data_IF_675095955185
#
_entry.id   IF_675095955185
#
_cell.length_a   1.000
_cell.length_b   1.000
_cell.length_c   1.000
_cell.angle_alpha   90.00
_cell.angle_beta   90.00
_cell.angle_gamma   90.00
#
_symmetry.space_group_name_H-M   'P 1'
#
loop_
_entity.id
_entity.type
_entity.pdbx_description
1 polymer ?
#
# COMPACT_ATOMS: atom_id res chain seq x y z
N UNK A 1 -100.91 48.05 34.19
CA UNK A 1 -99.57 48.41 35.19
C UNK A 1 -99.84 47.15 35.43
N UNK A 2 -98.85 46.21 35.15
CA UNK A 2 -98.66 44.68 35.54
C UNK A 2 -96.82 44.34 35.17
N UNK A 3 -96.37 43.94 36.56
CA UNK A 3 -95.44 43.68 36.70
C UNK A 3 -94.72 42.30 35.94
N UNK A 4 -93.99 41.95 35.27
CA UNK A 4 -93.15 40.88 34.90
C UNK A 4 -92.58 39.93 35.62
N UNK A 5 -93.28 38.80 35.94
CA UNK A 5 -92.96 37.67 36.50
C UNK A 5 -91.17 37.12 36.23
N UNK A 6 -90.59 36.94 37.45
CA UNK A 6 -88.97 36.47 37.26
C UNK A 6 -89.18 34.93 37.07
N UNK A 7 -88.88 34.23 36.36
CA UNK A 7 -88.84 32.87 36.18
C UNK A 7 -87.60 32.56 36.29
N UNK A 8 -87.14 32.24 37.81
CA UNK A 8 -86.21 30.78 38.30
C UNK A 8 -86.21 29.79 37.83
N UNK A 9 -85.38 29.53 36.68
CA UNK A 9 -85.32 28.26 36.37
C UNK A 9 -84.46 27.30 37.18
N UNK A 10 -85.29 26.01 38.01
CA UNK A 10 -85.21 25.80 39.07
C UNK A 10 -84.27 24.34 38.86
N UNK A 11 -82.93 24.79 38.14
CA UNK A 11 -82.47 23.50 37.75
C UNK A 11 -81.79 22.57 39.18
N UNK A 12 -82.70 21.04 38.74
CA UNK A 12 -82.58 19.73 39.60
C UNK A 12 -80.96 19.85 40.42
N UNK A 13 -80.39 20.22 41.44
CA UNK A 13 -79.06 20.33 42.32
C UNK A 13 -79.01 18.93 41.87
N UNK A 14 -79.32 17.65 41.58
CA UNK A 14 -78.57 16.43 41.53
C UNK A 14 -78.29 16.11 40.25
N UNK A 15 -78.93 16.56 39.29
CA UNK A 15 -78.68 16.84 37.64
C UNK A 15 -77.19 17.19 37.61
N UNK A 16 -77.12 18.75 38.11
CA UNK A 16 -76.27 19.37 37.92
C UNK A 16 -75.04 18.72 38.58
N UNK A 17 -74.75 17.83 39.87
CA UNK A 17 -73.61 17.45 40.67
C UNK A 17 -72.73 16.16 39.80
N UNK A 18 -74.19 15.49 38.81
CA UNK A 18 -74.01 14.47 37.75
C UNK A 18 -73.36 15.28 36.68
N UNK A 19 -73.66 15.91 36.08
CA UNK A 19 -72.85 16.24 35.21
C UNK A 19 -71.61 17.05 35.30
N UNK A 20 -71.44 17.77 36.61
CA UNK A 20 -70.19 18.29 37.33
C UNK A 20 -69.06 17.06 37.35
N UNK A 21 -69.73 15.52 37.90
CA UNK A 21 -69.43 14.64 38.10
C UNK A 21 -68.60 13.96 36.40
N UNK A 22 -69.52 13.92 35.61
CA UNK A 22 -68.86 13.72 34.11
C UNK A 22 -67.87 14.81 33.84
N UNK A 23 -68.26 15.65 33.91
CA UNK A 23 -67.16 17.01 33.15
C UNK A 23 -66.00 16.53 34.08
N UNK A 24 -65.55 16.39 35.36
CA UNK A 24 -64.50 16.07 36.21
C UNK A 24 -63.47 14.68 35.33
N UNK A 25 -64.76 13.64 35.64
CA UNK A 25 -63.92 12.48 34.45
C UNK A 25 -63.46 12.30 33.40
N UNK A 26 -64.41 13.22 32.52
CA UNK A 26 -63.52 13.51 31.01
C UNK A 26 -62.86 14.25 30.76
N UNK A 27 -62.24 15.51 31.72
CA UNK A 27 -61.09 16.27 31.81
C UNK A 27 -60.05 15.53 32.43
N UNK A 28 -59.77 14.38 33.81
CA UNK A 28 -59.11 13.67 34.09
C UNK A 28 -58.61 12.14 33.22
N UNK A 29 -59.76 11.77 32.26
CA UNK A 29 -59.23 10.75 31.25
C UNK A 29 -58.57 11.92 30.20
N UNK A 30 -58.67 13.08 29.48
CA UNK A 30 -57.90 13.89 28.61
C UNK A 30 -56.58 13.84 29.63
N UNK A 31 -56.08 14.27 30.74
CA UNK A 31 -54.71 14.32 31.45
C UNK A 31 -54.18 12.92 31.39
N UNK A 32 -54.79 11.67 31.62
CA UNK A 32 -54.12 10.78 31.86
C UNK A 32 -54.26 10.11 29.76
N UNK A 33 -54.71 10.63 29.42
CA UNK A 33 -54.64 10.63 27.89
C UNK A 33 -52.68 10.81 27.40
N UNK A 34 -53.01 12.44 27.44
CA UNK A 34 -51.65 13.79 27.28
C UNK A 34 -50.95 12.57 28.19
N UNK A 35 -50.21 12.48 29.20
CA UNK A 35 -49.38 11.97 30.29
C UNK A 35 -48.73 10.69 29.45
N UNK A 36 -50.02 10.23 29.26
CA UNK A 36 -49.51 8.44 28.54
C UNK A 36 -48.62 8.97 26.94
N UNK A 37 -49.13 9.84 26.17
CA UNK A 37 -48.39 10.46 25.03
C UNK A 37 -47.51 11.08 25.36
N UNK A 38 -47.31 12.20 26.61
CA UNK A 38 -46.05 12.16 26.93
C UNK A 38 -44.68 11.29 27.11
N UNK A 39 -45.41 10.58 28.10
CA UNK A 39 -44.35 9.02 28.11
C UNK A 39 -43.92 8.31 27.38
N UNK A 40 -44.79 7.90 26.39
CA UNK A 40 -44.80 7.09 24.48
C UNK A 40 -43.52 8.61 23.51
N UNK A 41 -43.45 9.39 23.43
CA UNK A 41 -42.84 10.69 23.44
C UNK A 41 -41.37 10.37 24.02
N UNK A 42 -41.32 10.73 25.33
CA UNK A 42 -39.84 10.58 26.15
C UNK A 42 -39.14 9.33 25.70
N UNK A 43 -39.82 8.04 25.99
CA UNK A 43 -39.68 6.38 25.77
C UNK A 43 -38.70 6.56 24.18
N UNK A 44 -39.72 7.41 23.10
CA UNK A 44 -38.89 7.12 22.01
C UNK A 44 -37.47 8.13 21.70
N UNK A 45 -37.67 8.81 22.34
CA UNK A 45 -36.60 9.92 22.43
C UNK A 45 -35.12 9.17 22.83
N UNK A 46 -35.25 8.82 24.49
CA UNK A 46 -34.83 8.09 25.15
C UNK A 46 -34.00 6.85 24.07
N UNK A 47 -35.38 6.09 23.20
CA UNK A 47 -34.42 4.51 22.69
C UNK A 47 -34.03 5.42 21.36
N UNK A 48 -34.03 5.89 20.67
CA UNK A 48 -33.75 6.47 19.46
C UNK A 48 -32.81 7.40 19.69
N UNK A 49 -31.86 7.81 21.06
CA UNK A 49 -30.24 8.36 21.70
C UNK A 49 -29.81 7.08 21.58
N UNK A 50 -30.40 6.45 22.50
CA UNK A 50 -29.41 5.06 22.56
C UNK A 50 -29.15 4.34 21.04
N UNK A 51 -29.95 4.23 20.36
CA UNK A 51 -29.77 3.62 18.65
C UNK A 51 -28.65 4.01 17.93
N UNK A 52 -28.85 5.62 18.06
CA UNK A 52 -27.81 6.65 17.79
C UNK A 52 -26.25 6.59 18.46
N UNK A 53 -26.34 6.42 19.93
CA UNK A 53 -25.31 6.07 20.10
C UNK A 53 -24.41 4.60 20.08
N UNK A 54 -25.00 3.49 19.80
CA UNK A 54 -24.84 2.32 19.34
C UNK A 54 -24.07 2.06 18.07
N UNK A 55 -25.02 2.73 16.83
CA UNK A 55 -24.53 2.74 15.61
C UNK A 55 -23.11 3.89 15.42
N UNK A 56 -23.70 4.81 16.06
CA UNK A 56 -22.37 5.75 15.97
C UNK A 56 -21.41 4.66 16.58
N UNK A 57 -20.98 4.27 17.71
CA UNK A 57 -20.01 3.87 18.47
C UNK A 57 -19.78 2.60 17.46
N UNK A 58 -20.66 1.71 17.34
CA UNK A 58 -20.06 0.56 15.90
C UNK A 58 -19.10 1.21 15.09
N UNK A 59 -19.64 2.28 14.28
CA UNK A 59 -19.07 2.86 12.67
C UNK A 59 -17.79 3.57 13.49
N UNK A 60 -17.40 4.07 14.52
CA UNK A 60 -16.58 4.46 15.35
C UNK A 60 -15.64 3.15 15.26
N UNK A 61 -15.62 2.14 15.79
CA UNK A 61 -14.90 1.41 16.08
C UNK A 61 -14.77 0.16 14.84
N UNK A 62 -15.41 0.48 14.18
CA UNK A 62 -15.10 -0.26 12.54
C UNK A 62 -14.25 0.81 11.60
N UNK A 63 -14.26 2.07 11.80
CA UNK A 63 -12.73 2.96 11.02
C UNK A 63 -11.49 2.43 11.83
N UNK A 64 -11.60 2.46 13.28
CA UNK A 64 -10.65 2.30 14.26
C UNK A 64 -9.88 1.10 13.69
N UNK A 65 -10.55 -0.10 14.07
CA UNK A 65 -9.99 -1.54 12.98
C UNK A 65 -9.80 -1.25 11.78
N UNK A 66 -10.25 -1.01 10.87
CA UNK A 66 -9.90 -0.65 9.55
C UNK A 66 -8.28 0.17 9.65
N UNK A 67 -8.36 1.32 9.81
CA UNK A 67 -7.14 2.34 10.15
C UNK A 67 -5.85 1.17 11.05
N UNK A 68 -6.14 0.34 11.88
CA UNK A 68 -5.14 -0.51 12.98
C UNK A 68 -4.87 -1.22 11.57
N UNK A 69 -5.85 -2.43 10.92
CA UNK A 69 -5.36 -3.24 9.98
C UNK A 69 -4.48 -3.10 8.93
N UNK A 70 -5.03 -1.34 8.12
CA UNK A 70 -4.02 -0.72 7.14
C UNK A 70 -2.54 -0.72 7.84
N UNK A 71 -2.61 -0.46 9.21
CA UNK A 71 -1.04 -0.79 9.35
C UNK A 71 -0.41 -1.51 10.08
N UNK A 72 -1.48 -2.59 10.52
CA UNK A 72 -0.68 -4.51 10.54
C UNK A 72 -0.87 -4.80 9.28
N UNK A 73 -1.04 -4.59 8.33
CA UNK A 73 -0.91 -5.18 7.16
C UNK A 73 -0.36 -4.58 5.67
N UNK A 74 0.33 -3.67 6.34
CA UNK A 74 1.08 -2.41 5.36
C UNK A 74 2.05 -3.17 5.12
N UNK A 75 2.65 -3.79 3.95
CA UNK A 75 3.95 -4.05 2.99
C UNK A 75 5.00 -3.34 3.57
N UNK A 76 5.69 -3.99 4.29
CA UNK A 76 6.97 -3.44 4.58
C UNK A 76 8.17 -2.57 3.39
N UNK A 77 8.14 -1.13 4.09
CA UNK A 77 9.19 -0.02 3.03
C UNK A 77 10.12 -1.22 2.31
N UNK A 78 10.40 -0.97 1.09
CA UNK A 78 11.82 -1.57 0.46
C UNK A 78 12.81 -1.46 1.51
N UNK A 79 13.97 -1.80 1.50
CA UNK A 79 14.80 -1.37 2.00
C UNK A 79 15.53 -0.46 1.28
N UNK A 80 16.53 0.39 1.97
CA UNK A 80 17.09 1.91 1.80
C UNK A 80 18.87 1.85 2.05
N UNK A 81 19.23 1.39 0.81
CA UNK A 81 20.89 1.37 1.06
C UNK A 81 21.16 2.95 0.78
N UNK A 82 22.78 3.21 1.04
CA UNK A 82 23.20 4.55 1.38
C UNK A 82 24.13 4.83 -0.01
N UNK A 83 23.40 5.65 -1.24
CA UNK A 83 24.07 5.97 -2.21
C UNK A 83 25.56 5.91 -2.10
N UNK A 84 26.19 5.53 -3.17
CA UNK A 84 27.89 5.84 -3.27
C UNK A 84 29.03 5.53 -2.20
N UNK A 85 28.46 4.45 -1.73
CA UNK A 85 28.86 4.31 -0.43
C UNK A 85 30.06 2.80 -0.49
N UNK A 86 31.10 2.79 -1.47
CA UNK A 86 31.92 2.11 -1.34
C UNK A 86 32.70 1.84 0.11
N UNK A 87 31.54 0.92 0.62
CA UNK A 87 32.15 0.53 2.28
C UNK A 87 33.80 0.04 2.13
N UNK A 88 34.41 -0.50 1.28
CA UNK A 88 35.32 -1.47 0.71
C UNK A 88 35.32 -2.76 1.12
N UNK A 89 33.84 -3.37 1.18
CA UNK A 89 33.69 -4.39 2.29
C UNK A 89 34.14 -5.53 1.33
N UNK A 90 34.74 -6.40 1.54
CA UNK A 90 35.15 -7.82 0.51
C UNK A 90 33.81 -8.40 0.71
N UNK A 91 33.37 -8.68 -0.60
CA UNK A 91 32.31 -10.27 -0.09
C UNK A 91 33.04 -11.13 -1.37
N UNK A 92 32.76 -11.78 -0.30
CA UNK A 92 33.33 -13.60 -1.12
C UNK A 92 32.18 -13.88 -1.72
N UNK A 93 33.04 -14.53 -3.15
CA UNK A 93 32.36 -14.61 -4.40
C UNK A 93 32.59 -13.60 -5.57
N UNK A 94 32.26 -12.36 -5.08
CA UNK A 94 32.35 -11.12 -5.99
C UNK A 94 33.66 -11.28 -6.93
N UNK A 95 33.37 -11.42 -8.28
CA UNK A 95 34.21 -11.14 -9.38
C UNK A 95 34.33 -9.84 -10.15
N UNK A 96 35.78 -9.22 -10.52
CA UNK A 96 35.64 -7.99 -10.85
C UNK A 96 36.25 -8.16 -11.99
N UNK A 97 35.90 -7.29 -13.21
CA UNK A 97 36.14 -6.89 -14.21
C UNK A 97 36.83 -5.59 -14.81
N UNK A 98 37.59 -5.47 -15.80
CA UNK A 98 37.56 -4.24 -16.52
C UNK A 98 36.70 -4.13 -17.60
N UNK A 99 35.77 -3.59 -17.74
CA UNK A 99 35.35 -3.23 -19.21
C UNK A 99 35.12 -2.10 -19.56
N UNK A 100 34.85 -1.84 -21.30
CA UNK A 100 34.89 -0.21 -21.57
C UNK A 100 33.41 0.28 -21.92
N UNK A 101 33.19 1.28 -21.77
CA UNK A 101 31.81 2.21 -21.84
C UNK A 101 31.23 2.97 -23.09
N UNK A 102 32.04 1.50 -23.82
CA UNK A 102 31.33 2.49 -25.31
C UNK A 102 29.65 2.34 -25.40
N UNK A 103 29.56 3.22 -26.24
CA UNK A 103 27.92 3.23 -26.71
C UNK A 103 27.84 2.82 -28.03
N UNK A 104 27.34 1.61 -28.66
CA UNK A 104 27.13 1.16 -29.69
C UNK A 104 26.07 0.51 -30.29
N UNK A 105 25.87 0.27 -31.56
CA UNK A 105 24.25 0.18 -31.78
C UNK A 105 24.41 -1.82 -31.73
N UNK A 106 23.12 -2.18 -31.99
CA UNK A 106 23.47 -3.77 -32.23
C UNK A 106 23.53 -4.61 -31.23
N UNK A 107 23.50 -5.79 -31.36
CA UNK A 107 23.70 -7.11 -30.59
C UNK A 107 25.88 -6.81 -30.09
N UNK A 108 25.71 -6.77 -28.21
CA UNK A 108 26.85 -6.89 -28.54
C UNK A 108 27.16 -8.47 -27.88
N UNK A 109 28.37 -9.20 -27.88
CA UNK A 109 28.97 -10.47 -27.24
C UNK A 109 29.61 -10.49 -26.43
N UNK A 110 29.34 -10.45 -24.83
CA UNK A 110 29.87 -10.23 -23.70
C UNK A 110 31.02 -11.75 -23.29
N UNK A 111 31.67 -11.33 -22.42
CA UNK A 111 32.68 -12.11 -21.58
C UNK A 111 32.02 -12.91 -20.29
N UNK A 112 30.91 -12.11 -20.04
CA UNK A 112 30.10 -12.26 -18.47
C UNK A 112 29.17 -12.46 -19.13
N UNK A 113 28.39 -14.23 -18.16
CA UNK A 113 26.82 -14.04 -19.11
C UNK A 113 26.11 -14.11 -17.23
N UNK A 114 25.25 -13.51 -17.29
CA UNK A 114 24.94 -12.37 -17.66
C UNK A 114 25.95 -11.22 -17.42
N UNK A 115 25.93 -9.82 -18.17
CA UNK A 115 27.14 -9.31 -18.99
C UNK A 115 27.02 -8.02 -17.31
N UNK A 116 28.30 -7.61 -16.70
CA UNK A 116 28.25 -6.74 -15.90
C UNK A 116 28.63 -5.70 -16.42
N UNK A 117 28.98 -5.21 -17.37
CA UNK A 117 29.64 -3.96 -18.17
C UNK A 117 30.16 -4.61 -19.82
N UNK A 118 30.69 -3.53 -20.02
CA UNK A 118 30.99 -3.41 -22.14
C UNK A 118 30.08 -2.45 -22.39
N UNK A 119 30.62 -2.92 -23.74
CA UNK A 119 29.41 -1.96 -24.70
C UNK A 119 28.39 -2.02 -25.24
N UNK A 120 27.84 -0.96 -25.02
CA UNK A 120 26.12 -1.40 -25.16
C UNK A 120 25.16 0.16 -25.93
N UNK A 121 24.40 -0.10 -25.53
CA UNK A 121 23.11 0.72 -26.37
C UNK A 121 23.27 1.98 -26.01
N UNK A 122 23.42 3.32 -26.32
CA UNK A 122 23.17 4.72 -25.95
C UNK A 122 21.78 4.83 -25.27
N UNK A 123 20.60 4.38 -25.02
CA UNK A 123 19.59 3.84 -24.69
C UNK A 123 19.54 2.97 -23.43
N UNK A 124 19.26 3.57 -22.55
CA UNK A 124 18.98 2.39 -21.08
C UNK A 124 18.08 1.77 -20.74
N UNK A 125 17.56 0.75 -20.09
CA UNK A 125 16.60 0.00 -19.68
C UNK A 125 16.14 0.74 -18.37
N UNK A 126 15.04 1.38 -18.37
CA UNK A 126 14.38 2.09 -16.77
C UNK A 126 14.23 0.80 -16.21
N UNK A 127 15.13 0.99 -14.92
CA UNK A 127 14.76 0.31 -13.83
C UNK A 127 13.56 -0.16 -13.51
N UNK A 128 13.37 -1.51 -12.52
CA UNK A 128 12.50 -1.96 -12.38
C UNK A 128 12.56 -3.33 -12.45
N UNK A 129 10.85 -3.76 -12.01
CA UNK A 129 11.21 -5.94 -12.53
C UNK A 129 10.19 -5.92 -13.66
N UNK A 130 10.81 -7.06 -14.26
CA UNK A 130 10.59 -7.23 -15.43
C UNK A 130 9.98 -9.00 -15.55
N UNK A 131 9.23 -8.98 -16.39
CA UNK A 131 8.47 -10.89 -15.99
C UNK A 131 9.59 -11.48 -17.34
N UNK A 132 9.77 -10.73 -18.21
CA UNK A 132 10.60 -11.52 -19.06
C UNK A 132 11.81 -10.81 -19.69
N UNK A 133 12.63 -12.10 -20.01
CA UNK A 133 13.89 -11.77 -20.16
C UNK A 133 14.53 -9.95 -21.28
N UNK A 134 15.30 -9.35 -20.45
CA UNK A 134 15.63 -7.98 -21.18
C UNK A 134 16.63 -8.39 -22.29
N UNK A 135 17.28 -6.96 -23.08
CA UNK A 135 17.97 -7.16 -23.71
C UNK A 135 19.43 -6.54 -23.02
N UNK A 136 20.30 -7.28 -23.49
CA UNK A 136 21.87 -7.20 -22.23
C UNK A 136 22.12 -5.59 -22.53
N UNK A 137 22.26 -5.11 -23.77
CA UNK A 137 22.59 -3.67 -24.30
C UNK A 137 22.42 -2.53 -23.37
N UNK A 138 20.86 -3.02 -23.54
CA UNK A 138 20.26 -1.61 -22.30
C UNK A 138 20.16 -1.86 -21.28
N UNK A 139 20.19 -3.08 -20.51
CA UNK A 139 19.92 -3.31 -19.09
C UNK A 139 22.24 -2.97 -18.49
N UNK A 140 22.51 -3.39 -19.34
CA UNK A 140 24.29 -2.89 -19.26
C UNK A 140 24.57 -1.55 -18.96
N UNK A 141 23.61 -0.48 -19.95
CA UNK A 141 23.56 0.76 -19.24
C UNK A 141 22.73 1.41 -18.19
N UNK A 142 22.03 0.65 -18.07
CA UNK A 142 21.83 1.09 -16.72
C UNK A 142 22.70 0.59 -15.39
N UNK A 143 23.29 -0.34 -15.98
CA UNK A 143 24.26 -0.36 -14.77
C UNK A 143 25.71 0.47 -14.81
N UNK A 144 25.79 1.19 -16.04
CA UNK A 144 26.72 2.50 -16.68
C UNK A 144 26.41 3.46 -15.13
N UNK A 145 25.13 3.53 -15.23
CA UNK A 145 24.09 5.01 -13.90
C UNK A 145 24.81 4.71 -13.18
N UNK A 146 24.90 3.28 -12.51
CA UNK A 146 24.85 2.95 -10.75
C UNK A 146 23.53 1.72 -10.65
N UNK A 147 23.37 1.44 -11.80
CA UNK A 147 22.22 0.11 -11.07
C UNK A 147 22.38 -0.92 -11.13
N UNK A 148 21.98 -2.08 -10.15
CA UNK A 148 22.00 -3.22 -9.77
C UNK A 148 21.35 -4.04 -10.48
N UNK A 149 21.51 -5.05 -11.91
CA UNK A 149 20.63 -5.74 -11.90
C UNK A 149 20.94 -7.27 -11.27
N UNK A 150 19.77 -7.71 -11.08
CA UNK A 150 19.33 -9.04 -10.25
C UNK A 150 18.95 -9.63 -11.70
N UNK A 151 19.63 -11.05 -11.99
CA UNK A 151 19.06 -12.05 -13.14
C UNK A 151 19.09 -13.19 -12.36
N UNK A 152 17.77 -13.85 -12.54
CA UNK A 152 17.17 -15.48 -12.12
C UNK A 152 17.07 -15.96 -12.92
N UNK A 153 17.73 -17.51 -13.36
CA UNK A 153 17.07 -18.83 -14.23
C UNK A 153 16.18 -18.90 -13.94
N UNK A 154 14.75 -18.63 -14.85
CA UNK A 154 13.36 -19.15 -14.05
C UNK A 154 12.86 -20.47 -14.18
N UNK A 155 13.81 -21.50 -14.63
CA UNK A 155 13.92 -22.94 -14.41
C UNK A 155 14.37 -23.33 -12.78
N UNK A 156 15.21 -22.57 -12.21
CA UNK A 156 15.77 -23.01 -11.29
C UNK A 156 15.27 -22.12 -10.27
N UNK A 157 14.61 -20.32 -10.30
CA UNK A 157 13.77 -19.94 -9.16
C UNK A 157 12.64 -19.93 -9.29
N UNK A 158 11.87 -20.42 -8.31
CA UNK A 158 10.52 -20.41 -8.11
C UNK A 158 9.88 -18.84 -8.00
N UNK A 159 8.53 -18.97 -7.65
CA UNK A 159 7.90 -17.61 -7.37
C UNK A 159 8.50 -16.99 -5.70
N UNK A 160 8.56 -17.92 -5.22
CA UNK A 160 9.11 -17.49 -3.41
C UNK A 160 10.60 -17.18 -3.53
N UNK A 161 11.36 -17.54 -4.14
CA UNK A 161 12.70 -17.01 -4.61
C UNK A 161 12.81 -15.64 -5.49
N UNK A 162 11.63 -15.69 -6.52
CA UNK A 162 11.34 -14.02 -7.65
C UNK A 162 11.00 -12.95 -6.04
N UNK A 163 10.02 -13.28 -4.88
CA UNK A 163 9.50 -12.40 -4.26
C UNK A 163 10.83 -12.60 -3.23
N UNK A 164 11.39 -13.13 -2.56
CA UNK A 164 12.49 -12.89 -1.78
C UNK A 164 13.83 -12.03 -2.77
N UNK A 165 13.98 -11.89 -4.58
CA UNK A 165 14.74 -11.01 -4.69
C UNK A 165 14.26 -9.70 -4.69
N UNK A 166 12.65 -9.92 -5.26
CA UNK A 166 12.26 -8.41 -4.49
C UNK A 166 12.17 -7.80 -3.71
N UNK A 167 12.50 -8.56 -2.27
CA UNK A 167 12.07 -7.98 -1.04
C UNK A 167 13.48 -6.88 -0.77
N UNK A 168 14.84 -7.38 -1.14
CA UNK A 168 15.80 -7.19 -1.12
C UNK A 168 16.69 -5.91 -2.00
N UNK A 169 15.76 -5.72 -3.28
CA UNK A 169 15.39 -4.26 -3.94
C UNK A 169 15.37 -3.15 -3.53
N UNK A 170 16.38 -1.78 -3.71
CA UNK A 170 15.49 -0.88 -3.21
C UNK A 170 14.78 -0.39 -3.90
N UNK A 171 14.05 0.98 -4.14
CA UNK A 171 12.90 1.45 -4.91
C UNK A 171 13.37 1.93 -6.33
N UNK A 172 14.66 1.89 -6.25
CA UNK A 172 15.45 2.90 -7.43
C UNK A 172 16.51 2.29 -8.02
N UNK A 173 16.83 2.59 -8.96
CA UNK A 173 18.25 2.13 -9.37
C UNK A 173 18.74 0.39 -9.24
N UNK A 174 17.67 -0.27 -9.48
CA UNK A 174 17.59 -1.59 -9.54
C UNK A 174 16.64 -2.07 -10.47
N UNK A 175 17.29 -3.62 -11.41
CA UNK A 175 16.48 -4.29 -12.41
C UNK A 175 16.40 -5.61 -11.80
N UNK A 176 15.16 -6.15 -12.10
CA UNK A 176 15.06 -7.62 -11.76
C UNK A 176 14.72 -8.37 -13.18
N UNK A 177 15.16 -9.43 -13.44
CA UNK A 177 14.05 -9.95 -14.60
C UNK A 177 15.15 -11.56 -15.21
N UNK A 178 14.49 -12.58 -15.41
CA UNK A 178 14.43 -13.34 -15.66
C UNK A 178 16.12 -13.52 -16.85
N UNK A 179 16.77 -14.67 -17.06
CA UNK A 179 17.88 -14.55 -17.72
C UNK A 179 18.22 -16.34 -17.90
N UNK A 180 17.24 -16.64 -18.93
CA UNK A 180 17.24 -18.43 -18.81
C UNK A 180 18.71 -18.83 -19.90
N UNK A 181 19.03 -19.92 -18.65
CA UNK A 181 20.04 -20.33 -19.16
C UNK A 181 21.77 -20.12 -18.86
N UNK A 182 21.53 -19.55 -17.81
CA UNK A 182 22.37 -19.18 -16.37
C UNK A 182 23.59 -20.36 -16.31
N UNK A 183 24.32 -20.19 -15.81
CA UNK A 183 25.36 -21.50 -15.08
C UNK A 183 25.05 -21.05 -13.57
N UNK A 184 24.59 -20.26 -13.31
CA UNK A 184 23.92 -19.83 -11.62
C UNK A 184 22.48 -19.78 -11.48
N UNK A 185 21.51 -20.29 -10.56
CA UNK A 185 19.96 -19.66 -10.43
C UNK A 185 20.22 -18.21 -10.25
N UNK A 186 21.04 -17.25 -10.15
CA UNK A 186 21.31 -16.10 -9.69
C UNK A 186 22.50 -15.34 -9.87
N UNK A 187 22.22 -14.58 -10.62
CA UNK A 187 23.82 -13.36 -10.45
C UNK A 187 23.13 -12.02 -10.26
N UNK A 188 24.12 -11.40 -9.58
CA UNK A 188 23.59 -9.89 -8.85
C UNK A 188 24.88 -8.90 -10.00
N UNK A 189 24.22 -8.06 -10.73
CA UNK A 189 25.44 -7.47 -11.38
C UNK A 189 25.21 -5.66 -11.36
N UNK A 190 26.64 -5.10 -10.94
CA UNK A 190 26.97 -4.05 -11.13
C UNK A 190 28.15 -3.57 -11.69
N UNK A 191 27.86 -2.46 -12.55
CA UNK A 191 29.21 -2.24 -13.67
C UNK A 191 30.67 -2.69 -12.87
N UNK A 192 31.44 -3.61 -13.70
CA UNK A 192 32.72 -3.88 -13.12
C UNK A 192 32.57 -4.97 -11.84
N UNK A 193 31.17 -5.33 -11.67
CA UNK A 193 31.24 -6.63 -10.54
C UNK A 193 30.33 -7.21 -10.60
N UNK A 194 30.29 -8.72 -10.53
CA UNK A 194 29.52 -9.72 -10.05
C UNK A 194 29.60 -10.67 -9.03
N UNK A 195 28.08 -10.64 -8.41
CA UNK A 195 28.04 -12.35 -7.27
C UNK A 195 26.97 -12.99 -8.14
N UNK A 196 27.68 -14.31 -8.05
CA UNK A 196 26.60 -15.57 -8.39
C UNK A 196 26.56 -16.36 -7.25
N UNK A 197 25.01 -16.50 -6.97
CA UNK A 197 24.26 -17.54 -5.78
C UNK A 197 23.42 -18.41 -5.88
N UNK A 198 23.38 -19.03 -5.23
CA UNK A 198 22.48 -20.40 -5.60
C UNK A 198 21.07 -20.36 -4.51
N UNK A 199 20.89 -19.22 -3.99
CA UNK A 199 19.55 -18.99 -3.29
C UNK A 199 19.43 -17.21 -3.42
N UNK A 200 18.07 -17.08 -3.30
CA UNK A 200 17.54 -15.81 -3.73
C UNK A 200 17.47 -15.20 -1.33
N UNK A 201 17.88 -16.23 -0.66
CA UNK A 201 17.91 -15.58 0.43
C UNK A 201 19.59 -15.40 0.68
N UNK A 202 20.46 -15.66 0.19
CA UNK A 202 21.46 -15.74 0.65
C UNK A 202 22.29 -14.12 0.79
N UNK A 203 22.50 -13.67 2.00
CA UNK A 203 22.90 -12.94 2.60
C UNK A 203 23.75 -11.41 1.70
N UNK A 204 24.65 -12.34 1.22
CA UNK A 204 25.52 -11.31 0.20
C UNK A 204 25.10 -11.03 -0.76
N UNK A 205 23.68 -10.78 -1.20
CA UNK A 205 22.79 -10.10 -1.98
C UNK A 205 23.10 -8.85 -1.72
N UNK A 206 22.22 -8.63 -0.10
CA UNK A 206 22.13 -7.27 0.63
C UNK A 206 23.41 -6.75 0.75
N UNK A 207 24.41 -7.15 1.24
CA UNK A 207 25.45 -6.78 1.02
C UNK A 207 26.22 -6.33 0.06
N UNK A 208 26.21 -6.77 -1.17
CA UNK A 208 26.49 -6.15 -2.38
C UNK A 208 25.84 -4.99 -2.87
N UNK A 209 24.30 -4.76 -2.48
CA UNK A 209 23.76 -3.63 -2.72
C UNK A 209 24.37 -2.73 -1.97
N UNK A 210 24.40 -3.07 -0.47
CA UNK A 210 25.35 -1.90 0.33
C UNK A 210 26.60 -1.21 -0.07
N UNK A 211 27.60 -2.03 -1.18
CA UNK A 211 28.93 -1.89 -1.65
C UNK A 211 28.78 -0.99 -2.83
N UNK A 212 27.52 -1.76 -3.78
CA UNK A 212 27.77 -1.39 -5.55
C UNK A 212 26.57 -0.61 -5.87
N UNK A 213 25.74 -0.31 -4.64
CA UNK A 213 24.40 0.18 -5.45
C UNK A 213 24.76 2.05 -5.28
N UNK A 214 24.44 2.03 -6.62
CA UNK A 214 24.51 3.85 -7.02
C UNK A 214 26.37 4.19 -6.80
N UNK A 215 27.33 2.93 -6.90
CA UNK A 215 28.89 3.37 -6.74
C UNK A 215 28.91 4.39 -7.81
N UNK A 216 29.73 5.59 -6.79
CA UNK A 216 30.65 6.47 -7.86
C UNK A 216 31.80 5.92 -8.87
N UNK A 217 32.65 5.01 -8.60
CA UNK A 217 32.91 4.07 -9.76
C UNK A 217 32.29 3.22 -10.66
N UNK A 218 30.56 3.55 -11.16
CA UNK A 218 30.48 3.58 -12.29
C UNK A 218 30.81 4.78 -13.21
N UNK A 219 30.57 4.76 -14.26
CA UNK A 219 31.20 5.67 -15.15
C UNK A 219 30.45 6.58 -15.14
N UNK A 220 29.35 6.66 -14.76
CA UNK A 220 28.23 7.67 -15.06
C UNK A 220 27.63 7.67 -13.87
N UNK A 221 27.64 7.80 -12.84
CA UNK A 221 27.37 7.67 -11.75
C UNK A 221 26.07 8.51 -11.38
N UNK A 222 24.96 7.88 -10.99
CA UNK A 222 23.76 8.56 -10.65
C UNK A 222 23.05 9.42 -11.59
N UNK A 223 23.10 8.97 -13.01
CA UNK A 223 22.61 9.68 -14.27
C UNK A 223 21.39 8.74 -13.99
N UNK A 224 20.45 9.23 -14.85
CA UNK A 224 19.15 8.62 -14.79
C UNK A 224 18.46 7.44 -14.70
N UNK A 225 17.77 6.80 -13.69
CA UNK A 225 17.36 4.95 -14.27
C UNK A 225 16.17 5.39 -14.52
N UNK A 226 15.42 6.52 -14.94
CA UNK A 226 14.27 6.40 -15.90
C UNK A 226 13.77 7.32 -16.57
N UNK A 227 13.48 7.31 -17.65
CA UNK A 227 13.53 8.01 -19.17
C UNK A 227 13.95 7.69 -20.03
N UNK A 228 14.66 6.23 -20.16
CA UNK A 228 14.98 5.13 -20.96
C UNK A 228 13.83 4.30 -21.67
N UNK A 229 14.29 3.08 -22.70
CA UNK A 229 13.02 2.24 -22.85
C UNK A 229 12.27 1.41 -21.31
N UNK A 230 11.28 0.85 -21.65
CA UNK A 230 10.95 0.16 -21.36
C UNK A 230 11.19 -1.41 -22.00
N UNK A 231 11.33 -2.31 -21.25
CA UNK A 231 11.12 -3.66 -22.03
C UNK A 231 10.29 -4.41 -21.93
N UNK A 232 10.26 -5.57 -22.39
CA UNK A 232 8.98 -6.37 -22.74
C UNK A 232 8.76 -6.85 -21.21
N UNK A 233 7.44 -7.29 -20.83
CA UNK A 233 7.27 -7.66 -18.77
C UNK A 233 7.41 -6.69 -18.03
N UNK A 234 7.59 -5.50 -18.45
CA UNK A 234 7.65 -4.86 -16.94
C UNK A 234 6.23 -4.67 -15.98
N UNK A 235 6.20 -4.74 -14.82
CA UNK A 235 5.42 -5.02 -13.61
C UNK A 235 5.23 -3.54 -13.37
#
# INVERSE_FOLDING_TARGET
MTSPSDKRASGNPAKQAQIDLTVKQQREQKRQEKLAEYQKQVARRKRGKLVWWVVGSTAALAVVGLVVASFAFAPAPPPSYQAGNSTGLEIDGVQSFENRSDHVQGTVTYDQTPPAGGPHNPVWLNCGVYTEPQQNENAVHALEHGAIWITYDPERVDQAGIDALKAVMPSSYALLSPYPGMDTPIAVSAWDHQLKVDSADDPRIAEFFTEYWRSQNAPEPNAPCSGGVNGPGRA
#
